data_IF_854937872825
#
_entry.id   IF_854937872825
#
_cell.length_a   1.000
_cell.length_b   1.000
_cell.length_c   1.000
_cell.angle_alpha   90.00
_cell.angle_beta   90.00
_cell.angle_gamma   90.00
#
_symmetry.space_group_name_H-M   'P 1'
#
loop_
_entity.id
_entity.type
_entity.pdbx_description
1 polymer ?
#
# COMPACT_ATOMS: atom_id res chain seq x y z
N UNK A 1 -6.22 -13.78 12.85
CA UNK A 1 -6.00 -14.61 11.46
C UNK A 1 -5.75 -13.79 10.49
N UNK A 2 -4.63 -14.20 9.74
CA UNK A 2 -4.28 -13.25 8.30
C UNK A 2 -5.04 -13.77 7.26
N UNK A 3 -5.52 -13.21 6.54
CA UNK A 3 -5.78 -14.01 5.18
C UNK A 3 -4.64 -13.86 3.80
N UNK A 4 -4.12 -14.97 3.46
CA UNK A 4 -3.20 -14.67 2.43
C UNK A 4 -3.19 -14.33 1.03
N UNK A 5 -2.68 -12.99 0.94
CA UNK A 5 -3.01 -12.61 -0.35
C UNK A 5 -1.45 -12.82 -1.44
N UNK A 6 -2.05 -13.07 -2.58
CA UNK A 6 -0.97 -13.07 -3.74
C UNK A 6 -1.10 -11.65 -4.91
N UNK A 7 -0.34 -11.13 -4.90
CA UNK A 7 -0.15 -9.52 -5.70
C UNK A 7 0.47 -10.05 -7.03
N UNK A 8 0.00 -9.41 -8.08
CA UNK A 8 0.74 -9.40 -9.21
C UNK A 8 0.05 -8.40 -9.73
N UNK A 9 0.91 -7.87 -10.61
CA UNK A 9 1.20 -6.99 -11.85
C UNK A 9 1.87 -7.17 -12.93
N UNK A 10 1.95 -5.87 -13.75
CA UNK A 10 2.65 -5.57 -15.11
C UNK A 10 2.88 -3.78 -14.70
N UNK A 11 3.78 -3.73 -14.96
CA UNK A 11 4.44 -2.27 -15.38
C UNK A 11 4.49 -1.93 -17.38
N UNK A 12 3.70 -1.29 -17.79
CA UNK A 12 3.85 -0.82 -19.23
C UNK A 12 3.58 0.55 -19.70
N UNK A 13 4.45 1.04 -20.32
CA UNK A 13 4.46 2.28 -20.89
C UNK A 13 2.98 2.49 -21.31
N UNK A 14 2.89 3.99 -22.10
CA UNK A 14 1.71 4.56 -22.44
C UNK A 14 1.29 3.32 -23.96
N UNK A 15 2.35 3.63 -24.58
CA UNK A 15 2.59 2.38 -25.74
C UNK A 15 2.09 0.86 -25.57
N UNK A 16 1.59 0.48 -24.34
CA UNK A 16 1.69 -0.51 -23.99
C UNK A 16 2.33 -1.73 -23.98
N UNK A 17 3.88 -1.38 -23.93
CA UNK A 17 4.82 -2.17 -24.11
C UNK A 17 5.40 -2.14 -22.71
N UNK A 18 5.88 -3.44 -22.12
CA UNK A 18 6.79 -3.52 -21.10
C UNK A 18 7.58 -2.58 -20.72
N UNK A 19 7.30 -2.38 -19.35
CA UNK A 19 8.61 -1.80 -19.00
C UNK A 19 9.20 -2.43 -17.68
N UNK A 20 10.62 -3.20 -18.53
CA UNK A 20 11.47 -3.97 -17.42
C UNK A 20 12.12 -2.67 -16.51
N UNK A 21 12.62 -3.01 -15.89
CA UNK A 21 13.28 -2.06 -14.42
C UNK A 21 12.90 -1.14 -13.30
N UNK A 22 11.25 -1.21 -13.56
CA UNK A 22 10.33 -0.18 -13.23
C UNK A 22 10.60 -0.71 -11.60
N UNK A 23 10.70 0.09 -11.11
CA UNK A 23 10.29 -0.15 -9.11
C UNK A 23 8.99 -0.17 -8.91
N UNK A 24 8.63 -1.11 -8.45
CA UNK A 24 7.10 -0.61 -7.54
C UNK A 24 7.15 -1.29 -5.85
N UNK A 25 7.21 0.16 -5.33
CA UNK A 25 7.37 0.16 -4.05
C UNK A 25 5.79 0.17 -3.12
N UNK A 26 5.34 -0.51 -2.48
CA UNK A 26 4.25 -0.92 -2.10
C UNK A 26 4.22 -1.06 -0.69
N UNK A 27 3.40 -0.45 -0.10
CA UNK A 27 2.89 -0.51 1.50
C UNK A 27 1.21 -0.90 1.76
N UNK A 28 1.00 -1.31 2.77
CA UNK A 28 -0.20 -1.33 3.22
C UNK A 28 -0.60 -1.83 4.70
N UNK A 29 -1.79 -1.62 5.17
CA UNK A 29 -1.90 -2.15 6.85
C UNK A 29 -1.98 -3.38 7.23
N UNK A 30 -1.26 -3.32 8.30
CA UNK A 30 -2.14 -5.01 9.26
C UNK A 30 -3.17 -5.56 9.34
N UNK A 31 -3.76 -6.29 9.58
CA UNK A 31 -4.88 -6.72 10.24
C UNK A 31 -5.79 -5.86 11.40
N UNK A 32 -5.00 -4.94 11.73
CA UNK A 32 -5.62 -4.23 12.82
C UNK A 32 -5.73 -2.78 12.63
N UNK A 33 -5.35 -2.16 10.76
CA UNK A 33 -5.23 -1.54 10.52
C UNK A 33 -4.35 -0.10 10.54
N UNK A 34 -2.61 -0.82 11.25
CA UNK A 34 -1.50 -0.18 11.57
C UNK A 34 -0.49 -0.28 10.71
N UNK A 35 0.27 0.75 10.45
CA UNK A 35 1.46 0.63 9.82
C UNK A 35 2.88 0.58 10.67
N UNK A 36 4.00 -0.24 10.00
CA UNK A 36 4.80 -0.22 10.94
C UNK A 36 6.01 0.72 11.03
N UNK A 37 5.45 2.00 10.52
CA UNK A 37 6.23 3.29 11.20
C UNK A 37 5.98 3.60 12.35
N UNK A 38 4.50 3.64 12.57
CA UNK A 38 3.47 4.34 13.77
C UNK A 38 3.58 3.22 14.66
N UNK A 39 3.44 1.60 14.75
CA UNK A 39 3.06 0.65 15.45
C UNK A 39 4.60 0.51 15.71
N UNK A 40 4.91 0.48 16.30
CA UNK A 40 6.22 -0.16 17.02
C UNK A 40 6.30 -1.39 17.68
N UNK A 41 4.81 -2.33 17.39
CA UNK A 41 5.45 -4.19 17.79
C UNK A 41 5.79 -4.27 16.99
N UNK A 42 5.86 -4.07 15.69
CA UNK A 42 5.86 -4.15 14.43
C UNK A 42 7.43 -4.28 14.27
N UNK A 43 7.73 -5.24 13.48
CA UNK A 43 9.49 -5.20 12.63
C UNK A 43 9.42 -4.21 11.74
N UNK A 44 10.83 -3.42 11.80
CA UNK A 44 11.22 -2.45 10.70
C UNK A 44 10.62 -2.72 9.24
N UNK A 45 9.98 -1.91 8.86
CA UNK A 45 9.26 -2.11 7.23
C UNK A 45 8.08 -3.60 7.19
N UNK A 46 7.88 -3.61 8.33
CA UNK A 46 6.65 -4.94 7.85
C UNK A 46 5.61 -4.22 6.89
N UNK A 47 5.75 -5.31 6.22
CA UNK A 47 4.27 -5.17 4.88
C UNK A 47 4.39 -3.64 4.27
N UNK A 48 6.09 -3.47 3.92
CA UNK A 48 6.16 -2.79 3.08
C UNK A 48 7.23 -3.06 1.88
N UNK A 49 7.39 -3.30 0.94
CA UNK A 49 7.91 -4.18 -0.26
C UNK A 49 8.54 -3.01 -1.44
N UNK A 50 10.11 -3.06 -2.07
CA UNK A 50 10.30 -2.57 -3.34
C UNK A 50 10.75 -3.57 -4.16
N UNK A 51 10.00 -3.66 -5.35
CA UNK A 51 10.07 -4.73 -6.48
C UNK A 51 10.67 -4.34 -7.61
N UNK A 52 11.45 -4.88 -8.53
CA UNK A 52 11.93 -4.28 -9.73
C UNK A 52 11.97 -4.97 -10.86
N UNK A 53 10.83 -4.59 -11.60
CA UNK A 53 10.03 -5.34 -12.44
C UNK A 53 10.95 -6.41 -13.88
N UNK A 54 10.34 -7.39 -13.94
CA UNK A 54 11.60 -8.09 -15.22
C UNK A 54 11.04 -7.84 -16.53
N UNK A 55 11.94 -8.81 -17.44
CA UNK A 55 11.88 -8.28 -18.70
C UNK A 55 10.92 -8.24 -19.06
N UNK A 56 9.41 -8.31 -18.93
CA UNK A 56 8.01 -8.57 -19.21
C UNK A 56 7.66 -8.03 -18.64
N UNK A 57 8.24 -6.66 -17.71
CA UNK A 57 6.95 -5.85 -16.77
C UNK A 57 6.88 -6.47 -15.48
N UNK A 58 6.88 -7.70 -15.56
CA UNK A 58 6.29 -8.15 -14.08
C UNK A 58 6.74 -7.91 -12.95
N UNK A 59 5.64 -7.91 -11.91
CA UNK A 59 6.17 -7.80 -10.27
C UNK A 59 5.45 -8.63 -9.39
N UNK A 60 5.57 -9.06 -8.65
CA UNK A 60 4.82 -10.18 -7.57
C UNK A 60 5.23 -10.21 -6.60
N UNK A 61 4.55 -9.90 -5.46
CA UNK A 61 3.91 -10.31 -3.93
C UNK A 61 3.29 -11.26 -3.18
N UNK A 62 3.94 -11.71 -2.29
CA UNK A 62 2.54 -12.41 -1.45
C UNK A 62 2.99 -11.70 -0.05
N UNK A 63 1.79 -11.59 0.53
CA UNK A 63 1.29 -10.78 1.69
C UNK A 63 -0.08 -10.94 2.39
N UNK A 64 -0.84 -10.38 2.69
CA UNK A 64 -1.83 -10.34 3.53
C UNK A 64 -3.20 -9.47 3.08
N UNK A 65 -4.33 -9.64 3.55
CA UNK A 65 -4.98 -8.75 2.83
C UNK A 65 -5.08 -7.56 4.14
N UNK A 66 -5.05 -6.33 3.82
CA UNK A 66 -4.86 -5.50 4.56
C UNK A 66 -6.35 -4.91 5.42
N UNK A 67 -6.55 -4.53 6.56
CA UNK A 67 -7.82 -4.54 7.13
C UNK A 67 -7.86 -2.53 6.61
N UNK A 68 -9.12 -1.90 6.40
CA UNK A 68 -9.59 -0.49 6.66
C UNK A 68 -9.08 -0.24 8.10
N UNK A 69 -9.10 1.32 8.08
CA UNK A 69 -8.50 1.77 8.90
C UNK A 69 -9.14 3.55 9.02
N UNK A 70 -9.04 3.82 10.02
CA UNK A 70 -9.63 5.57 10.44
C UNK A 70 -8.62 6.42 10.72
N UNK A 71 -9.02 7.49 11.24
CA UNK A 71 -8.44 8.36 11.74
C UNK A 71 -8.30 8.11 13.23
N UNK A 72 -7.18 8.44 14.04
CA UNK A 72 -6.93 8.05 15.66
C UNK A 72 -8.08 8.98 16.36
N UNK A 73 -9.09 7.97 17.11
CA UNK A 73 -10.04 8.41 17.57
C UNK A 73 -10.12 9.51 18.51
N UNK A 74 -8.92 9.85 19.00
CA UNK A 74 -8.95 10.99 19.84
C UNK A 74 -7.95 12.11 19.19
N UNK A 75 -8.02 11.74 18.09
CA UNK A 75 -7.18 13.42 17.24
C UNK A 75 -8.01 14.28 16.93
N UNK A 76 -7.39 15.74 16.94
CA UNK A 76 -7.82 16.66 16.51
C UNK A 76 -8.68 16.36 14.87
N UNK A 77 -8.21 15.42 14.20
CA UNK A 77 -8.87 15.55 12.80
C UNK A 77 -10.23 14.85 13.16
N UNK A 78 -10.57 13.62 14.00
CA UNK A 78 -11.43 12.97 14.03
C UNK A 78 -12.40 14.01 14.97
N UNK A 79 -11.76 15.12 15.81
CA UNK A 79 -13.14 16.07 16.07
C UNK A 79 -13.86 16.31 15.22
N UNK A 80 -13.03 16.98 14.11
CA UNK A 80 -13.28 17.86 13.00
C UNK A 80 -14.12 17.40 12.17
N UNK A 81 -13.97 15.81 11.70
CA UNK A 81 -14.77 14.63 11.32
C UNK A 81 -16.13 14.65 11.78
N UNK A 82 -16.21 14.34 12.89
CA UNK A 82 -17.54 14.36 13.85
C UNK A 82 -18.21 15.67 13.83
N UNK A 83 -17.61 17.22 13.53
CA UNK A 83 -18.54 18.47 14.20
C UNK A 83 -19.01 18.44 12.33
N UNK A 84 -18.76 17.97 11.07
CA UNK A 84 -18.79 17.96 10.28
C UNK A 84 -20.01 16.42 9.69
N UNK A 85 -20.08 15.96 10.70
CA UNK A 85 -20.99 14.51 10.77
C UNK A 85 -20.06 13.69 9.67
N UNK A 86 -18.85 13.41 9.61
CA UNK A 86 -18.56 12.23 8.42
C UNK A 86 -17.61 11.15 9.69
N UNK A 87 -17.46 10.33 9.30
CA UNK A 87 -16.68 9.28 9.75
C UNK A 87 -14.91 9.54 8.82
N UNK A 88 -14.11 8.77 10.04
CA UNK A 88 -12.62 8.98 9.47
C UNK A 88 -12.11 8.04 8.96
N UNK A 89 -13.30 6.92 8.64
CA UNK A 89 -12.89 5.29 8.26
C UNK A 89 -12.29 5.05 6.66
N UNK A 90 -11.38 4.73 6.28
CA UNK A 90 -10.93 4.01 4.47
C UNK A 90 -10.96 2.95 4.38
N UNK A 91 -11.88 2.07 3.49
CA UNK A 91 -11.72 1.15 3.29
C UNK A 91 -10.41 0.33 3.26
N UNK A 92 -10.46 -0.97 2.74
CA UNK A 92 -9.10 -1.48 2.85
C UNK A 92 -8.27 -1.06 1.68
N UNK A 93 -6.94 -0.86 1.80
CA UNK A 93 -6.60 -0.47 0.67
C UNK A 93 -4.97 -0.91 0.50
N UNK A 94 -4.14 -0.64 -0.79
CA UNK A 94 -2.92 -0.80 -0.74
C UNK A 94 -2.22 0.33 -1.71
N UNK A 95 -1.06 0.71 -1.03
CA UNK A 95 -0.23 1.92 -1.40
C UNK A 95 0.37 0.98 -2.83
N UNK A 96 0.65 2.23 -3.77
CA UNK A 96 1.77 2.07 -4.63
C UNK A 96 2.85 3.10 -5.10
N UNK A 97 3.99 3.39 -4.87
CA UNK A 97 4.65 3.82 -6.02
C UNK A 97 5.50 3.48 -6.92
N UNK A 98 5.28 3.96 -8.21
CA UNK A 98 5.60 3.50 -9.25
C UNK A 98 6.39 4.13 -10.19
N UNK A 99 7.71 3.60 -10.15
CA UNK A 99 8.95 4.85 -10.95
C UNK A 99 9.37 3.93 -11.77
N UNK A 100 9.86 5.03 -12.88
CA UNK A 100 11.18 4.09 -13.85
C UNK A 100 11.62 5.63 -14.75
N UNK A 101 12.91 5.40 -15.15
CA UNK A 101 13.82 6.72 -15.34
C UNK A 101 13.01 7.12 -16.62
N UNK A 102 12.73 8.69 -17.46
CA UNK A 102 12.36 8.94 -18.48
C UNK A 102 10.42 8.93 -18.27
N UNK A 103 9.70 8.22 -17.21
CA UNK A 103 8.55 8.14 -17.00
C UNK A 103 8.01 8.86 -15.90
N UNK A 104 6.37 9.17 -15.79
CA UNK A 104 5.45 10.17 -14.78
C UNK A 104 4.83 9.16 -14.15
#
# INVERSE_FOLDING_TARGET
VATTMFLQGRVTGPDGKPLAGAVVDLWHANTNGNYSYFDKSQSDYNLRRRIVTDENGCYRARSIVPSGYGCSPDGPTQEVLDTLGRHGQRPAHIHFFISAPGYR
#
